data_IF_851544427563
#
_entry.id   IF_851544427563
#
_cell.length_a   1.000
_cell.length_b   1.000
_cell.length_c   1.000
_cell.angle_alpha   90.00
_cell.angle_beta   90.00
_cell.angle_gamma   90.00
#
_symmetry.space_group_name_H-M   'P 1'
#
loop_
_entity.id
_entity.type
_entity.pdbx_description
1 polymer ?
#
# COMPACT_ATOMS: atom_id res chain seq x y z
N UNK A 1 -11.85 -3.66 -12.83
CA UNK A 1 -12.99 -2.65 -12.05
C UNK A 1 -13.09 -2.59 -11.08
N UNK A 2 -12.59 -1.72 -10.23
CA UNK A 2 -12.96 -0.83 -8.93
C UNK A 2 -14.61 -1.05 -8.50
N UNK A 3 -15.23 -2.25 -7.98
CA UNK A 3 -16.42 -2.64 -7.01
C UNK A 3 -15.70 -2.08 -5.45
N UNK A 4 -16.78 -1.26 -5.17
CA UNK A 4 -16.97 -0.80 -3.49
C UNK A 4 -16.19 -2.53 -2.71
N UNK A 5 -17.11 -3.12 -2.98
CA UNK A 5 -17.07 -4.06 -2.31
C UNK A 5 -15.93 -5.14 -2.51
N UNK A 6 -15.25 -5.19 -3.56
CA UNK A 6 -14.22 -5.52 -4.42
C UNK A 6 -13.19 -4.87 -3.66
N UNK A 7 -12.76 -3.89 -3.46
CA UNK A 7 -11.77 -2.76 -2.91
C UNK A 7 -11.70 -3.45 -1.48
N UNK A 8 -12.83 -3.62 -0.93
CA UNK A 8 -13.25 -3.86 0.87
C UNK A 8 -12.33 -4.96 0.95
N UNK A 9 -13.04 -6.17 0.40
CA UNK A 9 -12.58 -7.39 0.57
C UNK A 9 -10.95 -7.82 0.02
N UNK A 10 -11.06 -7.38 -1.01
CA UNK A 10 -8.85 -7.27 -1.37
C UNK A 10 -8.43 -6.95 -0.48
N UNK A 11 -9.10 -5.79 0.20
CA UNK A 11 -7.92 -4.91 0.99
C UNK A 11 -7.62 -5.81 2.49
N UNK A 12 -8.94 -6.23 2.85
CA UNK A 12 -8.84 -7.53 4.14
C UNK A 12 -7.73 -8.78 3.74
N UNK A 13 -8.55 -9.25 2.15
CA UNK A 13 -7.61 -10.30 1.96
C UNK A 13 -5.78 -10.37 2.07
N UNK A 14 -5.51 -9.13 1.38
CA UNK A 14 -4.47 -8.47 1.40
C UNK A 14 -3.72 -8.00 3.08
N UNK A 15 -4.23 -7.76 3.79
CA UNK A 15 -4.14 -7.63 5.47
C UNK A 15 -3.92 -8.82 6.55
N UNK A 16 -4.89 -10.15 5.97
CA UNK A 16 -4.95 -11.14 6.04
C UNK A 16 -3.88 -12.05 6.43
N UNK A 17 -3.32 -12.04 4.90
CA UNK A 17 -2.02 -12.32 4.73
C UNK A 17 -0.68 -12.19 5.16
N UNK A 18 -0.76 -10.49 5.55
CA UNK A 18 0.26 -9.87 6.20
C UNK A 18 0.33 -9.99 7.41
N UNK A 19 -1.01 -10.34 8.05
CA UNK A 19 -1.01 -10.85 9.58
C UNK A 19 0.00 -12.36 10.07
N UNK A 20 -0.82 -13.06 9.07
CA UNK A 20 -0.31 -14.71 8.87
C UNK A 20 1.37 -14.86 8.64
N UNK A 21 2.17 -13.78 8.13
CA UNK A 21 2.98 -13.71 7.62
C UNK A 21 3.68 -13.13 8.73
N UNK A 22 3.25 -12.02 9.82
CA UNK A 22 4.06 -11.33 10.72
C UNK A 22 3.98 -12.39 11.73
N UNK A 23 3.42 -13.25 12.08
CA UNK A 23 2.84 -14.30 13.42
C UNK A 23 3.73 -15.28 13.28
N UNK A 24 4.58 -15.62 11.47
CA UNK A 24 5.66 -16.46 11.22
C UNK A 24 6.70 -15.74 11.45
N UNK A 25 7.27 -14.65 11.75
CA UNK A 25 8.18 -13.78 11.85
C UNK A 25 9.14 -14.05 12.26
N UNK A 26 9.45 -14.97 13.86
CA UNK A 26 10.52 -15.62 14.97
C UNK A 26 10.87 -16.63 13.62
N UNK A 27 10.52 -17.63 13.15
CA UNK A 27 11.29 -18.18 11.94
C UNK A 27 12.28 -18.31 10.35
N UNK A 28 11.76 -16.28 10.36
CA UNK A 28 12.08 -16.14 8.31
C UNK A 28 12.34 -15.28 8.43
N UNK A 29 13.86 -14.99 9.08
CA UNK A 29 14.25 -13.47 9.18
C UNK A 29 14.14 -12.28 8.01
N UNK A 30 14.40 -12.84 6.19
CA UNK A 30 14.99 -11.78 5.41
C UNK A 30 13.71 -11.88 3.86
N UNK A 31 13.54 -13.09 3.40
CA UNK A 31 13.32 -13.92 2.70
C UNK A 31 11.25 -13.45 2.52
N UNK A 32 10.74 -13.31 3.50
CA UNK A 32 9.48 -12.43 3.28
C UNK A 32 9.25 -10.96 3.87
N UNK A 33 10.41 -10.05 4.38
CA UNK A 33 9.87 -9.03 4.37
C UNK A 33 9.63 -8.42 3.39
N UNK A 34 9.83 -8.57 2.10
CA UNK A 34 9.21 -7.84 0.68
C UNK A 34 7.97 -8.57 0.51
N UNK A 35 7.26 -9.61 1.23
CA UNK A 35 5.96 -9.87 0.85
C UNK A 35 5.04 -9.43 1.85
N UNK A 36 5.60 -9.20 2.74
CA UNK A 36 4.92 -8.36 4.06
C UNK A 36 4.54 -6.66 3.84
N UNK A 37 5.50 -6.07 3.39
CA UNK A 37 5.56 -5.43 3.14
C UNK A 37 4.55 -5.02 2.30
N UNK A 38 4.79 -5.80 0.79
CA UNK A 38 3.75 -5.73 -0.36
C UNK A 38 2.38 -5.70 -0.35
N UNK A 39 1.93 -6.75 0.77
CA UNK A 39 0.72 -6.94 0.75
C UNK A 39 0.17 -5.81 1.78
N UNK A 40 0.62 -5.67 2.86
CA UNK A 40 0.92 -4.20 3.54
C UNK A 40 0.38 -3.11 2.34
N UNK A 41 1.06 -3.16 1.67
CA UNK A 41 1.31 -1.83 0.96
C UNK A 41 -0.30 -1.52 -0.34
N UNK A 42 -0.28 -3.22 -0.82
CA UNK A 42 -1.64 -3.50 -1.77
C UNK A 42 -3.03 -3.53 -0.82
N UNK A 43 -2.95 -3.52 0.31
CA UNK A 43 -4.09 -3.55 1.82
C UNK A 43 -4.12 -2.18 1.84
N UNK A 44 -3.38 -1.05 1.99
CA UNK A 44 -3.82 0.75 2.25
C UNK A 44 -3.79 0.93 0.96
N UNK A 45 -3.55 0.62 -0.35
CA UNK A 45 -4.15 1.15 -1.57
C UNK A 45 -5.39 1.01 -1.73
N UNK A 46 -6.03 -0.29 -1.60
CA UNK A 46 -7.85 -0.69 -1.56
C UNK A 46 -8.12 -0.14 -0.50
N UNK A 47 -7.85 0.00 0.93
CA UNK A 47 -8.94 0.92 2.19
C UNK A 47 -8.48 2.41 1.53
N UNK A 48 -7.66 2.93 0.97
CA UNK A 48 -7.77 4.31 0.56
C UNK A 48 -8.59 4.35 -0.93
N UNK A 49 -8.92 3.32 -1.87
CA UNK A 49 -9.59 3.65 -2.83
C UNK A 49 -10.81 3.90 -2.52
N UNK A 50 -11.05 2.15 -1.24
CA UNK A 50 -12.69 2.49 -0.62
C UNK A 50 -12.80 3.43 0.48
N UNK A 51 -12.34 4.41 0.98
CA UNK A 51 -12.41 5.50 1.60
C UNK A 51 -13.17 6.72 0.32
N UNK A 52 -12.43 6.79 -0.71
CA UNK A 52 -12.10 7.71 -1.53
C UNK A 52 -13.69 7.16 -2.29
N UNK A 53 -13.96 5.80 -2.79
CA UNK A 53 -14.79 5.50 -3.38
C UNK A 53 -16.10 5.61 -2.34
N UNK A 54 -16.32 5.25 -1.18
CA UNK A 54 -17.59 5.20 -0.29
C UNK A 54 -17.77 6.84 0.13
N UNK A 55 -16.87 7.87 -0.12
CA UNK A 55 -17.14 9.19 0.21
C UNK A 55 -17.70 10.03 -1.18
N UNK A 56 -18.03 8.93 -2.24
CA UNK A 56 -18.70 9.57 -3.30
C UNK A 56 -17.60 10.42 -4.69
N UNK A 57 -16.26 9.95 -4.47
CA UNK A 57 -15.15 9.73 -5.20
C UNK A 57 -14.99 9.46 -6.26
N UNK A 58 -15.35 10.35 -7.34
CA UNK A 58 -15.67 9.74 -8.84
C UNK A 58 -14.30 8.51 -9.27
N UNK A 59 -14.64 7.59 -9.73
CA UNK A 59 -13.54 6.72 -10.36
C UNK A 59 -12.79 7.11 -11.11
N UNK A 60 -12.79 7.84 -11.81
CA UNK A 60 -11.56 8.49 -13.14
C UNK A 60 -10.83 9.47 -12.16
N UNK A 61 -11.01 10.52 -11.09
CA UNK A 61 -9.83 10.69 -10.09
C UNK A 61 -9.62 10.25 -9.34
N UNK A 62 -9.56 8.78 -8.78
CA UNK A 62 -9.16 7.82 -8.62
C UNK A 62 -8.26 7.26 -9.13
N UNK A 63 -8.30 6.77 -10.69
CA UNK A 63 -7.48 6.18 -11.64
C UNK A 63 -6.46 6.83 -12.12
N UNK A 64 -6.98 8.43 -12.29
CA UNK A 64 -5.78 9.36 -12.43
C UNK A 64 -4.68 9.61 -11.46
N UNK A 65 -4.82 8.90 -10.28
CA UNK A 65 -3.69 9.11 -8.86
C UNK A 65 -2.77 7.25 -9.34
N UNK A 66 -3.19 6.53 -10.32
CA UNK A 66 -3.00 5.51 -10.24
C UNK A 66 -2.92 4.27 -8.96
N UNK A 67 -1.34 3.57 -8.53
CA UNK A 67 -1.10 3.31 -7.12
C UNK A 67 -0.24 3.63 -6.14
N UNK A 68 0.01 5.40 -6.58
CA UNK A 68 0.62 6.17 -5.16
C UNK A 68 0.16 6.19 -4.06
N UNK A 69 0.55 5.86 -2.85
CA UNK A 69 -0.39 6.05 -1.42
C UNK A 69 -0.46 7.29 -1.40
N UNK A 70 0.84 8.33 -1.59
CA UNK A 70 1.08 9.82 -1.17
C UNK A 70 -0.04 10.23 -2.17
N UNK A 71 -0.17 9.76 -3.18
CA UNK A 71 -1.07 10.78 -4.37
C UNK A 71 -2.90 10.38 -3.92
N UNK A 72 -2.89 9.27 -3.03
CA UNK A 72 -4.25 8.88 -3.14
C UNK A 72 -4.80 9.39 -1.75
N UNK A 73 -3.50 9.17 -0.80
CA UNK A 73 -3.58 10.08 0.58
C UNK A 73 -4.32 11.42 0.22
N UNK A 74 -3.06 12.63 -0.80
CA UNK A 74 -3.27 13.55 -0.57
C UNK A 74 -5.01 14.08 -1.56
N UNK A 75 -5.21 13.57 -2.20
CA UNK A 75 -6.66 12.79 -2.48
C UNK A 75 -7.63 13.07 -1.67
N UNK A 76 -7.54 12.09 -0.64
CA UNK A 76 -8.26 11.99 0.47
C UNK A 76 -8.99 13.35 1.13
N UNK A 77 -7.45 13.69 1.98
CA UNK A 77 -7.17 14.73 2.46
C UNK A 77 -7.80 16.23 1.69
N UNK A 78 -7.84 16.24 0.76
CA UNK A 78 -7.88 17.39 -0.34
C UNK A 78 -9.37 17.67 -0.25
N UNK A 79 -10.05 16.42 -0.56
CA UNK A 79 -11.27 16.27 -0.76
C UNK A 79 -12.62 15.84 0.34
N UNK A 80 -11.99 14.98 1.68
CA UNK A 80 -12.60 14.17 2.87
C UNK A 80 -11.85 14.57 3.66
N UNK A 81 -11.52 15.49 4.39
CA UNK A 81 -10.19 15.93 5.28
C UNK A 81 -10.28 15.03 6.78
N UNK A 82 -11.67 15.46 7.31
CA UNK A 82 -12.52 14.57 8.72
C UNK A 82 -12.10 13.21 8.29
N UNK A 83 -12.10 12.51 7.29
CA UNK A 83 -11.91 11.30 7.15
C UNK A 83 -10.15 10.79 7.13
N UNK A 84 -9.44 11.77 6.32
CA UNK A 84 -7.91 11.98 6.55
C UNK A 84 -7.54 12.14 7.85
N UNK A 85 -8.01 12.92 8.94
CA UNK A 85 -7.52 13.64 10.03
C UNK A 85 -8.06 12.28 11.16
N UNK A 86 -9.36 11.58 10.66
CA UNK A 86 -9.23 10.17 11.68
C UNK A 86 -8.07 9.09 11.73
N UNK A 87 -7.28 9.27 10.44
CA UNK A 87 -6.50 8.40 10.14
C UNK A 87 -5.17 8.78 11.00
N UNK A 88 -5.08 10.00 10.67
CA UNK A 88 -3.93 10.96 11.35
C UNK A 88 -3.93 10.30 12.74
N UNK A 89 -5.16 11.10 13.56
CA UNK A 89 -4.93 11.05 14.69
C UNK A 89 -5.17 9.58 15.25
N UNK A 90 -5.26 8.64 14.46
CA UNK A 90 -5.40 6.69 14.88
C UNK A 90 -3.67 6.43 14.63
N UNK A 91 -3.36 7.22 13.65
CA UNK A 91 -1.77 6.85 13.18
C UNK A 91 -1.05 7.38 14.15
N UNK A 92 -0.80 8.72 14.93
CA UNK A 92 -0.17 9.29 16.06
C UNK A 92 -0.43 8.60 17.37
N UNK A 93 -1.80 8.01 17.66
CA UNK A 93 -1.91 7.36 18.76
C UNK A 93 -1.20 5.97 18.32
N UNK A 94 -0.91 4.84 17.60
CA UNK A 94 -0.97 3.89 17.33
C UNK A 94 0.93 4.00 17.24
N UNK A 95 1.80 4.90 16.39
CA UNK A 95 2.78 5.35 16.03
C UNK A 95 3.59 6.52 16.26
N UNK A 96 3.36 7.31 17.36
CA UNK A 96 4.01 8.63 18.09
C UNK A 96 4.99 8.80 17.83
N UNK A 97 5.89 8.30 16.97
CA UNK A 97 7.37 8.65 16.70
C UNK A 97 7.43 8.42 14.88
N UNK A 98 6.61 7.98 14.39
CA UNK A 98 6.39 7.69 12.96
C UNK A 98 5.83 9.32 12.25
N UNK A 99 6.18 9.80 11.14
CA UNK A 99 6.05 10.12 10.41
C UNK A 99 5.50 9.88 9.45
N UNK A 100 3.90 9.46 9.50
CA UNK A 100 2.90 9.39 8.06
C UNK A 100 3.36 9.43 6.92
N UNK A 101 3.33 11.16 6.84
CA UNK A 101 3.58 11.84 5.50
C UNK A 101 5.32 11.11 4.61
N UNK A 102 6.41 11.10 6.32
CA UNK A 102 7.75 10.51 5.58
C UNK A 102 7.29 9.09 4.92
N UNK A 103 6.57 8.34 5.95
CA UNK A 103 6.26 6.92 5.36
C UNK A 103 5.54 6.81 4.08
N UNK A 104 4.16 7.70 3.74
CA UNK A 104 3.78 7.98 2.22
C UNK A 104 4.47 7.98 1.14
N UNK A 105 6.01 9.22 1.45
CA UNK A 105 7.07 9.10 0.83
C UNK A 105 8.16 8.24 0.61
N UNK A 106 8.55 7.63 1.35
CA UNK A 106 9.49 6.86 1.01
C UNK A 106 8.85 5.23 0.81
N UNK A 107 7.57 4.56 1.40
CA UNK A 107 7.34 3.61 1.18
C UNK A 107 6.42 3.24 -0.13
N UNK A 108 5.53 4.89 -0.61
CA UNK A 108 5.06 4.44 -1.46
C UNK A 108 5.54 4.88 -2.66
N UNK A 109 6.80 5.06 -2.79
CA UNK A 109 7.52 4.69 -3.89
C UNK A 109 8.01 3.47 -4.03
N UNK A 110 8.60 3.20 -3.02
CA UNK A 110 9.34 1.84 -2.97
C UNK A 110 8.22 0.51 -3.52
N UNK A 111 7.27 0.45 -2.98
CA UNK A 111 5.73 0.15 -3.40
C UNK A 111 5.30 -0.13 -4.59
N UNK A 112 5.49 1.06 -5.35
CA UNK A 112 5.21 1.01 -7.05
C UNK A 112 6.65 0.66 -7.22
N UNK A 113 7.70 0.69 -7.34
CA UNK A 113 8.79 -0.19 -7.88
C UNK A 113 8.69 -1.13 -7.92
N UNK A 114 8.06 -1.94 -7.04
CA UNK A 114 7.49 -3.34 -6.92
C UNK A 114 6.63 -3.97 -7.38
N UNK A 115 5.86 -2.90 -7.27
CA UNK A 115 4.04 -3.16 -8.33
C UNK A 115 4.22 -3.17 -9.83
N UNK A 116 5.74 -2.45 -10.14
CA UNK A 116 5.63 -2.29 -11.71
C UNK A 116 6.87 -3.19 -11.84
N UNK A 117 7.69 -4.08 -11.09
CA UNK A 117 8.51 -5.03 -11.14
C UNK A 117 7.44 -6.08 -11.58
N UNK A 118 6.42 -6.69 -10.29
CA UNK A 118 5.14 -7.70 -10.87
C UNK A 118 4.46 -7.34 -12.14
N UNK A 119 4.02 -6.06 -12.73
CA UNK A 119 2.93 -6.09 -13.64
C UNK A 119 3.54 -6.20 -14.92
N UNK A 120 5.29 -5.54 -14.76
CA UNK A 120 6.07 -6.10 -15.72
C UNK A 120 6.14 -7.34 -16.06
N UNK A 121 5.73 -8.52 -15.41
CA UNK A 121 5.87 -9.78 -15.71
C UNK A 121 4.75 -10.05 -16.20
N UNK A 122 3.62 -9.28 -16.73
CA UNK A 122 2.15 -9.77 -17.18
C UNK A 122 2.39 -9.29 -18.39
N UNK A 123 3.27 -8.68 -19.04
CA UNK A 123 3.51 -8.50 -20.22
C UNK A 123 4.80 -9.31 -21.18
N UNK A 124 5.12 -10.08 -20.13
CA UNK A 124 6.07 -11.53 -21.54
C UNK A 124 7.12 -11.45 -21.39
N UNK A 125 8.09 -10.24 -21.09
CA UNK A 125 9.52 -9.62 -21.18
C UNK A 125 9.94 -9.93 -19.42
N UNK A 126 10.45 -11.21 -19.20
CA UNK A 126 11.56 -11.43 -18.35
C UNK A 126 12.43 -11.20 -18.07
N UNK A 127 12.40 -9.92 -16.98
CA UNK A 127 13.87 -9.46 -16.54
C UNK A 127 14.12 -10.27 -15.01
N UNK A 128 15.06 -10.89 -15.41
CA UNK A 128 15.71 -11.96 -14.48
C UNK A 128 15.47 -10.76 -13.39
N UNK A 129 14.87 -10.78 -12.08
CA UNK A 129 14.76 -10.15 -10.82
C UNK A 129 16.64 -10.39 -9.66
N UNK A 130 17.16 -9.32 -10.29
CA UNK A 130 18.61 -9.67 -9.39
C UNK A 130 18.25 -9.22 -7.75
N UNK A 131 19.12 -9.70 -6.77
CA UNK A 131 19.28 -10.15 -5.45
C UNK A 131 19.05 -8.52 -5.25
N UNK A 132 19.99 -7.45 -5.85
CA UNK A 132 19.78 -6.21 -5.88
C UNK A 132 18.15 -5.34 -5.62
N UNK A 133 17.76 -5.65 -6.15
CA UNK A 133 15.77 -4.94 -6.09
C UNK A 133 15.79 -5.45 -5.23
N UNK A 134 15.68 -6.79 -4.40
CA UNK A 134 15.56 -6.99 -2.96
C UNK A 134 15.92 -5.98 -1.85
N UNK A 135 16.74 -5.57 -2.03
CA UNK A 135 18.10 -5.29 -1.29
C UNK A 135 17.52 -3.79 -0.75
N UNK A 136 16.80 -3.36 -1.66
CA UNK A 136 16.17 -1.77 -1.00
C UNK A 136 15.54 -1.84 0.38
N UNK A 137 14.40 -3.43 0.22
CA UNK A 137 14.23 -2.94 1.64
C UNK A 137 14.51 -3.85 2.29
N UNK A 138 16.10 -4.30 2.47
CA UNK A 138 16.81 -4.87 3.24
C UNK A 138 17.41 -4.04 4.27
N UNK A 139 17.34 -3.09 4.02
CA UNK A 139 17.66 -1.94 4.68
C UNK A 139 16.82 -0.66 5.85
N UNK A 140 15.92 -0.90 5.81
CA UNK A 140 14.56 0.36 6.76
C UNK A 140 14.41 -0.43 7.96
#
# INVERSE_FOLDING_TARGET
MYDLSACLSNANDFFEISSIIDCKRTEFEYKYLSVYGTNLSFSCELYLKYLLLKNSCSLEKIQKRGHNLKKLFNLLQKNFSSVAEIILEYYDQECPRNDIENLLASDGANFMDFRYLYEKRKDGKDKQIHSSDLAIFARA
#
